data_IF_782469116250
#
_entry.id   IF_782469116250
#
_cell.length_a   1.000
_cell.length_b   1.000
_cell.length_c   1.000
_cell.angle_alpha   90.00
_cell.angle_beta   90.00
_cell.angle_gamma   90.00
#
_symmetry.space_group_name_H-M   'P 1'
#
loop_
_entity.id
_entity.type
_entity.pdbx_description
1 polymer ?
#
# COMPACT_ATOMS: atom_id res chain seq x y z
N UNK A 1 -21.01 15.59 5.65
CA UNK A 1 -20.42 14.51 4.68
C UNK A 1 -21.21 13.44 4.87
N UNK A 2 -21.97 12.21 4.30
CA UNK A 2 -22.12 10.76 4.86
C UNK A 2 -20.81 10.15 4.63
N UNK A 3 -20.94 9.29 5.72
CA UNK A 3 -19.72 8.27 5.60
C UNK A 3 -19.31 7.35 3.83
N UNK A 4 -20.70 6.86 3.56
CA UNK A 4 -20.70 6.56 2.46
C UNK A 4 -19.91 6.91 1.11
N UNK A 5 -19.69 8.45 1.01
CA UNK A 5 -18.98 9.29 0.10
C UNK A 5 -17.52 9.01 0.27
N UNK A 6 -17.02 8.85 1.74
CA UNK A 6 -15.64 8.92 2.17
C UNK A 6 -15.00 7.12 1.74
N UNK A 7 -16.16 6.77 2.40
CA UNK A 7 -15.89 4.89 1.84
C UNK A 7 -15.42 4.68 0.46
N UNK A 8 -16.56 5.33 -0.64
CA UNK A 8 -15.81 5.18 -1.86
C UNK A 8 -14.50 6.23 -2.58
N UNK A 9 -13.98 7.30 -1.58
CA UNK A 9 -13.17 8.04 -2.16
C UNK A 9 -11.65 6.69 -1.70
N UNK A 10 -11.71 6.38 -0.45
CA UNK A 10 -11.05 5.46 -0.01
C UNK A 10 -11.07 4.02 -0.93
N UNK A 11 -12.46 3.24 -1.58
CA UNK A 11 -11.82 2.47 -2.51
C UNK A 11 -10.81 2.97 -4.16
N UNK A 12 -11.70 4.10 -4.17
CA UNK A 12 -10.66 4.90 -5.53
C UNK A 12 -9.13 5.08 -5.19
N UNK A 13 -8.55 5.55 -4.04
CA UNK A 13 -7.57 5.69 -3.46
C UNK A 13 -6.66 3.71 -3.31
N UNK A 14 -7.50 3.16 -3.15
CA UNK A 14 -7.01 1.29 -2.58
C UNK A 14 -6.73 1.18 -4.35
N UNK A 15 -7.44 1.58 -5.49
CA UNK A 15 -7.22 0.79 -6.59
C UNK A 15 -6.12 1.71 -7.12
N UNK A 16 -5.87 2.89 -7.36
CA UNK A 16 -5.20 3.80 -7.95
C UNK A 16 -3.74 3.37 -6.99
N UNK A 17 -3.96 3.03 -6.03
CA UNK A 17 -2.24 3.20 -5.41
C UNK A 17 -1.86 1.67 -5.41
N UNK A 18 -2.67 0.50 -5.97
CA UNK A 18 -2.43 -1.03 -5.78
C UNK A 18 -2.29 -0.93 -7.95
N UNK A 19 -2.60 -0.44 -8.28
CA UNK A 19 -1.96 -0.18 -9.61
C UNK A 19 -1.25 -0.88 -10.31
N UNK A 20 -1.11 -2.45 -11.10
CA UNK A 20 0.00 -2.90 -11.70
C UNK A 20 0.27 -4.56 -10.28
N UNK A 21 -0.75 -4.10 -9.26
CA UNK A 21 -0.35 -5.30 -8.30
C UNK A 21 -2.01 -6.15 -8.48
N UNK A 22 -2.27 -7.71 -8.60
CA UNK A 22 -2.94 -8.23 -8.90
C UNK A 22 -3.43 -8.51 -7.14
N UNK A 23 -4.63 -7.61 -6.89
CA UNK A 23 -4.73 -8.53 -5.03
C UNK A 23 -6.44 -7.90 -5.00
N UNK A 24 -7.04 -8.33 -3.85
CA UNK A 24 -8.44 -8.36 -3.46
C UNK A 24 -8.68 -6.13 -3.45
N UNK A 25 -10.02 -5.81 -4.11
CA UNK A 25 -10.12 -4.54 -3.81
C UNK A 25 -11.26 -4.37 -3.03
N UNK A 26 -11.75 -4.53 -1.86
CA UNK A 26 -12.81 -4.07 -1.30
C UNK A 26 -12.69 -3.53 0.19
N UNK A 27 -13.36 -2.98 0.64
CA UNK A 27 -14.01 -2.31 2.18
C UNK A 27 -12.96 -3.64 3.17
N UNK A 28 -12.75 -4.61 3.02
CA UNK A 28 -11.74 -5.37 3.90
C UNK A 28 -10.14 -5.05 4.11
N UNK A 29 -9.93 -4.21 2.90
CA UNK A 29 -8.07 -4.21 3.33
C UNK A 29 -8.05 -2.55 2.67
N UNK A 30 -9.02 -1.46 3.41
CA UNK A 30 -9.06 -0.08 3.02
C UNK A 30 -7.50 0.30 4.65
N UNK A 31 -7.70 -0.51 5.56
CA UNK A 31 -6.82 -0.27 6.96
C UNK A 31 -5.50 -0.74 6.55
N UNK A 32 -5.53 -0.64 5.41
CA UNK A 32 -3.83 -1.56 4.70
C UNK A 32 -3.14 -1.06 2.84
N UNK A 33 -3.91 0.18 2.64
CA UNK A 33 -3.66 0.63 1.72
C UNK A 33 -2.39 0.91 1.60
N UNK A 34 -1.72 0.91 0.70
CA UNK A 34 -0.40 1.56 1.12
C UNK A 34 0.08 2.32 1.59
N UNK A 35 -1.23 4.00 1.22
CA UNK A 35 -0.74 5.42 1.75
C UNK A 35 -0.81 5.07 2.75
N UNK A 36 -1.44 4.34 3.94
CA UNK A 36 -1.58 3.35 5.69
C UNK A 36 -0.47 3.63 5.87
N UNK A 37 0.91 3.38 5.41
CA UNK A 37 2.17 3.02 5.42
C UNK A 37 3.03 4.09 5.15
N UNK A 38 4.25 4.38 6.44
CA UNK A 38 5.23 5.08 5.73
C UNK A 38 6.26 4.70 4.07
N UNK A 39 6.57 5.49 3.40
CA UNK A 39 7.41 4.82 2.39
C UNK A 39 8.71 4.47 2.80
N UNK A 40 8.53 3.33 2.28
CA UNK A 40 9.47 2.41 2.55
C UNK A 40 10.66 3.26 2.01
N UNK A 41 11.02 3.63 1.17
CA UNK A 41 12.36 4.50 0.58
C UNK A 41 13.18 5.42 1.51
N UNK A 42 11.73 6.19 2.32
CA UNK A 42 12.05 6.84 3.34
C UNK A 42 12.65 5.59 4.78
N UNK A 43 12.54 4.80 5.24
CA UNK A 43 12.87 3.94 6.13
C UNK A 43 14.19 3.59 6.11
N UNK A 44 14.31 2.72 4.37
CA UNK A 44 15.30 1.99 4.31
C UNK A 44 16.38 3.63 4.04
N UNK A 45 16.62 4.68 3.85
CA UNK A 45 17.31 6.04 3.73
C UNK A 45 18.03 6.36 5.30
N UNK A 46 16.75 6.07 6.10
CA UNK A 46 17.13 6.29 7.75
C UNK A 46 18.06 5.02 8.36
N UNK A 47 18.62 4.03 7.64
CA UNK A 47 19.02 3.13 8.07
C UNK A 47 20.26 2.72 7.51
N UNK A 48 20.52 3.51 6.36
CA UNK A 48 21.52 3.41 5.34
C UNK A 48 23.42 3.08 6.09
N UNK A 49 23.05 3.49 6.89
CA UNK A 49 24.50 2.97 7.73
C UNK A 49 24.56 1.80 8.52
N UNK A 50 23.72 1.48 8.83
CA UNK A 50 23.26 -0.25 9.28
C UNK A 50 23.46 -1.66 8.64
N UNK A 51 22.60 -0.85 7.56
CA UNK A 51 22.27 -2.22 6.45
C UNK A 51 22.48 -2.16 4.93
N UNK A 52 22.59 -2.93 4.73
CA UNK A 52 22.83 -2.86 3.12
C UNK A 52 21.68 -3.55 1.93
N UNK A 53 21.18 -2.71 1.04
CA UNK A 53 20.17 -3.28 0.17
C UNK A 53 21.02 -4.90 -0.59
N UNK A 54 20.34 -5.95 -0.62
CA UNK A 54 21.06 -7.05 -1.24
C UNK A 54 20.12 -6.67 -3.18
N UNK A 55 18.95 -6.58 -2.92
CA UNK A 55 17.76 -6.46 -3.54
C UNK A 55 16.57 -5.43 -3.16
N UNK A 56 15.36 -5.35 -4.22
CA UNK A 56 14.52 -4.19 -4.46
C UNK A 56 13.82 -5.69 -4.89
N UNK A 57 12.34 -5.53 -4.71
CA UNK A 57 11.18 -6.64 -5.33
C UNK A 57 9.89 -5.90 -5.72
N UNK A 58 9.56 -5.60 -6.92
CA UNK A 58 8.13 -5.48 -6.78
C UNK A 58 7.17 -6.05 -6.70
N UNK A 59 6.19 -6.43 -5.89
CA UNK A 59 4.82 -6.65 -6.05
C UNK A 59 4.11 -7.27 -7.59
N UNK A 60 3.58 -8.31 -7.67
CA UNK A 60 2.85 -8.65 -8.78
C UNK A 60 1.72 -9.42 -8.22
N UNK A 61 1.20 -9.97 -7.43
CA UNK A 61 0.10 -10.73 -6.67
C UNK A 61 0.06 -9.63 -5.24
N UNK A 62 -1.27 -10.19 -4.11
CA UNK A 62 -1.13 -9.83 -2.74
C UNK A 62 -2.38 -10.30 -2.76
N UNK A 63 -1.96 -11.82 -2.08
CA UNK A 63 -2.78 -12.08 -1.40
C UNK A 63 -3.09 -12.42 0.18
N UNK A 64 -4.60 -11.86 0.64
CA UNK A 64 -4.20 -12.01 2.32
C UNK A 64 -5.56 -12.98 2.62
N UNK A 65 -5.27 -13.36 3.85
CA UNK A 65 -6.52 -13.94 4.69
C UNK A 65 -7.47 -13.74 5.36
#
# INVERSE_FOLDING_TARGET
MTNTRKKLLLLNDLIEQTKGVECRKDEGILDEIPGAYKSIDRVMSNQSDLVEIVATLKQVVCVKG
#
